data_IF_532988870031
#
_entry.id   IF_532988870031
#
_cell.length_a   1.000
_cell.length_b   1.000
_cell.length_c   1.000
_cell.angle_alpha   90.00
_cell.angle_beta   90.00
_cell.angle_gamma   90.00
#
_symmetry.space_group_name_H-M   'P 1'
#
loop_
_entity.id
_entity.type
_entity.pdbx_description
1 polymer ?
#
# COMPACT_ATOMS: atom_id res chain seq x y z
N UNK A 1 13.87 18.82 21.18
CA UNK A 1 13.08 18.93 21.59
C UNK A 1 11.48 18.58 21.01
N UNK A 2 11.54 19.76 19.75
CA UNK A 2 10.17 19.58 19.21
C UNK A 2 9.93 18.29 18.63
N UNK A 3 10.89 17.73 17.58
CA UNK A 3 10.85 16.35 16.93
C UNK A 3 10.57 15.21 18.22
N UNK A 4 11.37 15.20 19.21
CA UNK A 4 10.70 14.31 20.02
C UNK A 4 9.36 14.09 20.66
N UNK A 5 9.02 15.40 21.11
CA UNK A 5 7.50 15.64 21.29
C UNK A 5 6.72 15.21 19.94
N UNK A 6 6.85 15.60 18.75
CA UNK A 6 5.92 14.89 18.11
C UNK A 6 5.81 14.02 17.79
N UNK A 7 7.16 12.93 18.35
CA UNK A 7 7.05 11.11 18.01
C UNK A 7 6.22 10.92 18.92
N UNK A 8 6.62 11.32 20.09
CA UNK A 8 5.80 11.17 21.37
C UNK A 8 4.24 11.16 21.06
N UNK A 9 3.68 12.34 20.02
CA UNK A 9 2.47 12.33 20.39
C UNK A 9 2.25 11.23 19.61
N UNK A 10 2.84 11.15 18.17
CA UNK A 10 2.15 10.15 17.27
C UNK A 10 2.16 8.92 17.59
N UNK A 11 3.39 8.82 18.37
CA UNK A 11 3.48 6.92 18.99
C UNK A 11 1.94 6.60 19.91
N UNK A 12 1.88 7.53 20.64
CA UNK A 12 0.58 7.74 21.61
C UNK A 12 -1.11 7.65 20.38
N UNK A 13 -0.95 7.85 19.76
CA UNK A 13 -2.31 8.07 18.88
C UNK A 13 -2.08 6.62 17.81
N UNK A 14 -1.25 6.04 17.59
CA UNK A 14 -0.97 4.99 16.77
C UNK A 14 -1.06 3.95 18.13
N UNK A 15 -0.48 3.90 19.18
CA UNK A 15 -0.88 3.02 20.28
C UNK A 15 -2.69 2.70 20.57
N UNK A 16 -3.11 3.72 20.92
CA UNK A 16 -4.76 4.09 20.47
C UNK A 16 -5.23 3.83 19.48
N UNK A 17 -4.87 3.78 18.38
CA UNK A 17 -5.63 2.58 17.39
C UNK A 17 -5.31 1.66 16.82
N UNK A 18 -3.98 1.03 17.37
CA UNK A 18 -3.61 -0.67 17.63
C UNK A 18 -4.73 -1.14 18.67
N UNK A 19 -4.84 -0.32 20.00
CA UNK A 19 -5.73 -0.68 20.94
C UNK A 19 -7.09 -1.11 20.36
N UNK A 20 -7.44 -0.16 19.64
CA UNK A 20 -8.69 0.32 18.94
C UNK A 20 -9.02 -1.39 18.27
N UNK A 21 -8.36 -1.41 17.08
CA UNK A 21 -8.18 -2.59 16.51
C UNK A 21 -7.92 -3.89 16.97
N UNK A 22 -7.26 -4.24 17.79
CA UNK A 22 -7.25 -5.83 18.84
C UNK A 22 -8.64 -5.39 19.29
N UNK A 23 -8.98 -4.41 20.31
CA UNK A 23 -9.46 -4.72 21.24
C UNK A 23 -11.39 -5.07 20.23
N UNK A 24 -11.52 -5.08 19.11
CA UNK A 24 -12.60 -4.83 18.09
C UNK A 24 -12.44 -6.04 17.15
N UNK A 25 -11.57 -6.54 17.50
CA UNK A 25 -10.68 -7.71 16.25
C UNK A 25 -11.24 -7.26 15.02
N UNK A 26 -10.93 -6.21 14.85
CA UNK A 26 -10.48 -5.07 13.36
C UNK A 26 -9.92 -5.30 12.48
N UNK A 27 -8.27 -6.43 12.92
CA UNK A 27 -7.18 -6.99 11.89
C UNK A 27 -7.18 -7.84 11.45
N UNK A 28 -7.26 -8.22 10.02
CA UNK A 28 -7.22 -9.39 9.48
C UNK A 28 -6.10 -10.77 10.11
N UNK A 29 -4.99 -10.10 10.53
CA UNK A 29 -4.13 -10.95 10.47
C UNK A 29 -3.82 -11.20 12.11
N UNK A 30 -3.91 -12.56 12.00
CA UNK A 30 -3.44 -12.97 13.76
C UNK A 30 -2.44 -12.28 14.50
N UNK A 31 -2.74 -12.15 15.85
CA UNK A 31 -2.24 -11.76 17.09
C UNK A 31 -2.19 -10.25 16.79
N UNK A 32 -1.27 -9.24 17.56
CA UNK A 32 -2.35 -7.71 17.64
C UNK A 32 -1.60 -6.87 16.13
N UNK A 33 -2.35 -5.81 16.47
CA UNK A 33 -2.05 -5.18 15.31
C UNK A 33 -0.72 -3.96 15.36
N UNK A 34 -0.08 -4.22 16.92
CA UNK A 34 0.98 -2.93 17.39
C UNK A 34 2.07 -3.58 16.67
N UNK A 35 2.82 -2.06 15.88
CA UNK A 35 4.23 -2.01 15.41
C UNK A 35 4.01 -2.41 13.84
N UNK A 36 2.82 -2.64 13.41
CA UNK A 36 2.60 -2.96 12.32
C UNK A 36 1.84 -2.07 11.60
N UNK A 37 1.50 -1.60 9.81
CA UNK A 37 0.46 -0.93 9.38
C UNK A 37 -0.60 -2.03 9.34
N UNK A 38 -2.10 -1.91 9.74
CA UNK A 38 -2.66 -2.49 9.86
C UNK A 38 -3.57 -3.46 8.55
N UNK A 39 -3.61 -5.05 8.28
CA UNK A 39 -4.50 -4.90 7.14
C UNK A 39 -6.05 -5.10 7.90
N UNK A 40 -6.89 -3.97 8.36
CA UNK A 40 -8.14 -4.12 8.77
C UNK A 40 -8.94 -4.81 7.73
N UNK A 41 -10.43 -5.10 8.50
CA UNK A 41 -11.39 -6.35 7.98
C UNK A 41 -11.86 -4.88 6.92
N UNK A 42 -12.02 -5.11 6.19
CA UNK A 42 -13.07 -4.39 4.47
C UNK A 42 -12.15 -3.62 3.86
N UNK A 43 -10.86 -3.85 4.15
CA UNK A 43 -9.61 -3.34 2.65
C UNK A 43 -10.16 -3.39 1.69
N UNK A 44 -11.32 -4.55 1.18
CA UNK A 44 -11.53 -4.87 -0.20
C UNK A 44 -12.46 -3.50 -0.58
N UNK A 45 -13.48 -3.47 0.11
CA UNK A 45 -14.87 -2.76 0.47
C UNK A 45 -13.81 -0.78 0.45
N UNK A 46 -12.84 -0.79 0.80
CA UNK A 46 -12.30 0.43 0.88
C UNK A 46 -11.73 0.52 -0.49
N UNK A 47 -10.90 -0.69 -0.99
CA UNK A 47 -10.38 -0.39 -2.49
C UNK A 47 -11.72 -0.02 -3.28
N UNK A 48 -12.77 -1.09 -3.49
CA UNK A 48 -13.99 -0.67 -4.18
C UNK A 48 -14.67 1.27 -4.20
N UNK A 49 -14.55 1.63 -3.10
CA UNK A 49 -14.87 3.16 -2.67
C UNK A 49 -13.85 4.12 -3.35
N UNK A 50 -12.59 3.77 -3.31
CA UNK A 50 -11.47 4.38 -3.57
C UNK A 50 -11.70 4.10 -4.85
N UNK A 51 -11.82 3.36 -5.55
CA UNK A 51 -12.51 3.22 -7.15
C UNK A 51 -13.59 4.11 -7.67
N UNK A 52 -14.28 4.49 -6.69
CA UNK A 52 -15.63 5.28 -7.04
C UNK A 52 -15.15 6.52 -7.35
N UNK A 53 -13.64 7.00 -6.97
CA UNK A 53 -13.63 8.48 -6.95
C UNK A 53 -12.96 8.77 -8.10
N UNK A 54 -12.49 10.13 -8.84
CA UNK A 54 -12.82 10.65 -10.23
C UNK A 54 -11.15 10.78 -9.99
N UNK A 55 -10.18 10.84 -9.01
CA UNK A 55 -8.57 10.80 -9.08
C UNK A 55 -7.79 9.35 -9.23
N UNK A 56 -8.95 8.31 -8.86
CA UNK A 56 -8.60 7.05 -9.45
C UNK A 56 -8.82 6.88 -11.16
N UNK A 57 -10.19 7.00 -11.20
CA UNK A 57 -10.49 7.00 -12.73
C UNK A 57 -9.83 7.83 -13.66
N UNK A 58 -9.00 8.62 -13.66
CA UNK A 58 -8.45 9.62 -14.16
C UNK A 58 -6.55 8.94 -14.17
N UNK A 59 -6.42 8.28 -12.91
CA UNK A 59 -5.39 7.89 -12.66
C UNK A 59 -4.97 6.28 -13.81
N UNK A 60 -3.91 6.70 -14.60
CA UNK A 60 -3.14 5.75 -15.34
C UNK A 60 -2.26 5.18 -14.79
N UNK A 61 -1.32 5.98 -14.02
CA UNK A 61 -0.35 5.93 -12.94
C UNK A 61 -0.19 5.73 -11.54
N UNK A 62 -0.25 4.54 -10.85
CA UNK A 62 -0.39 4.61 -9.39
C UNK A 62 1.36 4.00 -9.08
N UNK A 63 1.57 4.60 -7.72
CA UNK A 63 2.33 4.30 -6.61
C UNK A 63 2.00 3.90 -5.61
N UNK A 64 2.28 2.37 -5.09
CA UNK A 64 1.73 2.30 -3.73
C UNK A 64 2.69 1.50 -3.07
N UNK A 65 2.56 1.05 -1.47
CA UNK A 65 3.36 0.47 -0.81
C UNK A 65 2.83 -0.71 -0.75
N UNK A 66 3.65 -1.60 -0.02
CA UNK A 66 3.53 -3.24 -0.33
C UNK A 66 2.54 -3.82 0.65
N UNK A 67 2.07 -3.02 2.09
CA UNK A 67 1.34 -3.29 2.92
C UNK A 67 -0.23 -4.24 2.33
N UNK A 68 -0.08 -4.64 3.10
CA UNK A 68 -1.49 -6.24 2.70
C UNK A 68 -2.76 -5.70 2.65
N UNK A 69 -2.81 -4.58 3.60
CA UNK A 69 -4.24 -3.44 3.49
C UNK A 69 -4.55 -2.75 2.11
N UNK A 70 -3.25 -2.45 0.92
CA UNK A 70 -3.87 -2.30 0.15
C UNK A 70 -3.45 -2.94 -0.91
N UNK A 71 -3.59 -4.61 -0.69
CA UNK A 71 -3.56 -5.67 -1.72
C UNK A 71 -4.42 -5.45 -2.69
N UNK A 72 -5.87 -5.06 -2.21
CA UNK A 72 -6.86 -5.00 -3.24
C UNK A 72 -7.13 -4.01 -4.08
N UNK A 73 -6.48 -2.96 -3.75
CA UNK A 73 -6.44 -1.78 -4.47
C UNK A 73 -5.27 -2.08 -5.76
N UNK A 74 -4.27 -2.24 -5.36
CA UNK A 74 -2.98 -3.03 -6.59
C UNK A 74 -3.48 -4.04 -7.44
N UNK A 75 -4.08 -5.20 -6.85
CA UNK A 75 -4.88 -5.85 -7.39
C UNK A 75 -5.60 -5.18 -8.91
N UNK A 76 -6.64 -4.19 -7.93
CA UNK A 76 -7.86 -3.63 -9.03
C UNK A 76 -6.72 -2.15 -9.94
N UNK A 77 -6.04 -1.67 -9.46
CA UNK A 77 -5.50 -1.25 -10.29
C UNK A 77 -5.06 -2.13 -11.71
N UNK A 78 -4.36 -3.16 -11.44
CA UNK A 78 -3.75 -3.65 -12.11
C UNK A 78 -4.70 -3.98 -13.51
N UNK A 79 -5.72 -4.86 -12.91
CA UNK A 79 -6.90 -5.31 -13.60
C UNK A 79 -7.55 -4.27 -14.52
N UNK A 80 -7.52 -2.70 -14.03
CA UNK A 80 -8.24 -1.82 -14.64
C UNK A 80 -6.89 -1.18 -15.65
N UNK A 81 -5.98 -1.95 -16.11
CA UNK A 81 -5.02 -1.63 -16.64
C UNK A 81 -4.06 -0.63 -16.18
N UNK A 82 -4.31 0.12 -15.35
CA UNK A 82 -3.02 0.74 -14.52
C UNK A 82 -1.58 0.09 -14.54
N UNK A 83 -0.55 1.10 -14.34
CA UNK A 83 0.72 0.81 -14.19
C UNK A 83 0.81 0.64 -12.95
N UNK A 84 1.45 0.14 -12.31
CA UNK A 84 1.49 -0.04 -10.74
C UNK A 84 2.93 0.09 -10.32
N UNK A 85 3.79 0.95 -9.02
CA UNK A 85 5.18 0.95 -8.53
C UNK A 85 4.36 0.94 -7.48
N UNK A 86 4.89 -0.29 -7.37
CA UNK A 86 5.00 -1.34 -5.68
C UNK A 86 6.57 -0.74 -5.11
N UNK A 87 6.88 -0.40 -4.16
CA UNK A 87 7.90 -0.09 -3.11
C UNK A 87 8.45 -1.38 -2.89
N UNK A 88 9.68 -1.36 -2.88
CA UNK A 88 10.66 -2.31 -2.30
C UNK A 88 9.99 -2.40 -0.92
N UNK A 89 10.25 -3.71 0.32
CA UNK A 89 9.87 -3.03 1.84
C UNK A 89 10.94 -2.52 1.92
N UNK A 90 10.79 -1.31 2.25
CA UNK A 90 11.62 -0.72 3.25
C UNK A 90 12.60 -0.06 2.32
N UNK A 91 12.27 0.36 1.05
CA UNK A 91 12.97 0.45 0.17
C UNK A 91 14.60 0.23 0.34
N UNK A 92 14.71 -1.30 0.69
CA UNK A 92 16.17 -1.86 0.68
C UNK A 92 16.81 -2.31 -0.16
N UNK A 93 16.82 -2.21 -1.39
CA UNK A 93 17.54 -2.14 -2.97
C UNK A 93 17.87 -0.89 -3.51
N UNK A 94 18.77 -0.95 -4.02
CA UNK A 94 19.14 0.37 -5.15
C UNK A 94 18.10 0.57 -6.03
N UNK A 95 17.19 -0.21 -6.64
CA UNK A 95 16.34 0.07 -7.62
C UNK A 95 15.15 -0.13 -6.61
N UNK A 96 14.55 0.81 -5.88
CA UNK A 96 13.74 0.70 -4.99
C UNK A 96 12.32 0.22 -5.34
N UNK A 97 11.83 0.25 -6.68
CA UNK A 97 10.52 -0.07 -6.69
C UNK A 97 10.18 -1.41 -7.51
N UNK A 98 9.33 -2.22 -7.43
CA UNK A 98 8.55 -3.01 -8.49
C UNK A 98 7.74 -2.54 -9.55
N UNK A 99 8.20 -2.72 -11.07
CA UNK A 99 7.25 -2.22 -11.66
C UNK A 99 6.71 -3.46 -12.67
N UNK A 100 5.29 -3.02 -12.03
CA UNK A 100 4.24 -3.79 -12.40
C UNK A 100 3.20 -3.17 -13.67
N UNK A 101 3.21 -3.86 -14.93
CA UNK A 101 3.05 -3.13 -16.29
C UNK A 101 1.19 -4.39 -16.45
N UNK A 102 0.22 -3.93 -16.51
CA UNK A 102 -0.76 -5.36 -17.06
C UNK A 102 -0.52 -5.85 -18.19
N UNK A 103 0.47 -4.95 -19.08
CA UNK A 103 0.60 -5.93 -20.32
C UNK A 103 1.95 -7.03 -20.33
N UNK A 104 2.48 -6.82 -19.33
CA UNK A 104 3.36 -8.15 -18.81
C UNK A 104 3.67 -9.03 -18.17
N UNK A 105 2.06 -8.67 -17.53
CA UNK A 105 1.95 -9.35 -16.51
C UNK A 105 1.38 -11.29 -17.10
N UNK A 106 2.57 -11.80 -16.10
CA UNK A 106 2.72 -13.36 -16.39
C UNK A 106 1.71 -14.26 -15.40
N UNK A 107 0.72 -13.82 -14.96
CA UNK A 107 0.61 -14.24 -13.60
C UNK A 107 -1.28 -13.00 -13.47
N UNK A 108 -1.96 -13.82 -12.57
CA UNK A 108 -3.29 -12.93 -12.20
C UNK A 108 -3.05 -11.59 -11.67
N UNK A 109 -3.70 -10.51 -11.77
CA UNK A 109 -3.58 -9.45 -11.18
C UNK A 109 -3.29 -9.29 -9.30
N UNK A 110 -3.99 -10.26 -9.05
CA UNK A 110 -4.17 -10.89 -7.42
C UNK A 110 -3.30 -11.42 -7.13
N UNK A 111 -2.13 -12.24 -7.54
CA UNK A 111 -1.19 -12.91 -7.48
C UNK A 111 -0.32 -11.53 -7.33
N UNK A 112 0.15 -11.37 -8.91
CA UNK A 112 0.92 -10.25 -8.82
C UNK A 112 1.34 -8.82 -7.82
N UNK A 113 0.04 -8.70 -7.45
CA UNK A 113 -0.43 -7.85 -6.19
C UNK A 113 0.08 -7.83 -5.03
N UNK A 114 0.67 -8.80 -4.76
CA UNK A 114 1.19 -9.58 -3.84
C UNK A 114 3.21 -9.12 -3.67
N UNK A 115 4.13 -8.34 -2.74
CA UNK A 115 4.64 -8.06 -2.78
C UNK A 115 6.04 -9.28 -2.74
N UNK A 116 5.30 -10.46 -2.37
CA UNK A 116 5.80 -11.41 -1.99
C UNK A 116 6.00 -11.89 -4.15
N UNK A 117 4.92 -12.12 -4.69
CA UNK A 117 5.04 -12.53 -5.88
C UNK A 117 5.73 -11.37 -6.85
N UNK A 118 5.58 -10.18 -6.56
CA UNK A 118 6.71 -9.19 -7.16
C UNK A 118 7.44 -9.20 -7.15
N UNK A 119 8.39 -9.20 -5.73
CA UNK A 119 9.49 -9.43 -5.80
C UNK A 119 9.82 -10.70 -7.21
N UNK A 120 9.59 -11.19 -7.42
CA UNK A 120 9.73 -12.64 -7.86
C UNK A 120 9.78 -12.31 -9.69
N UNK A 121 8.60 -11.60 -9.66
CA UNK A 121 8.35 -11.45 -11.33
C UNK A 121 8.68 -10.17 -12.11
N UNK A 122 8.32 -9.06 -10.95
CA UNK A 122 8.69 -7.70 -11.40
C UNK A 122 10.22 -7.62 -11.73
N UNK A 123 10.14 -6.75 -12.38
CA UNK A 123 11.28 -6.00 -13.45
C UNK A 123 11.67 -4.73 -11.64
N UNK A 124 13.39 -4.37 -11.32
CA UNK A 124 13.30 -3.20 -10.24
C UNK A 124 13.95 -2.31 -11.63
N UNK A 125 13.05 -0.86 -10.66
CA UNK A 125 13.67 0.34 -11.33
C UNK A 125 14.24 1.05 -10.32
N UNK A 126 14.90 2.17 -10.61
CA UNK A 126 15.70 2.92 -9.76
C UNK A 126 14.22 4.31 -10.47
N UNK A 127 14.77 5.66 -9.55
CA UNK A 127 13.85 6.44 -8.92
C UNK A 127 14.00 7.18 -10.36
N UNK A 128 15.02 7.46 -11.67
CA UNK A 128 15.43 8.28 -13.16
C UNK A 128 14.49 6.86 -14.20
N UNK A 129 13.97 6.01 -13.77
CA UNK A 129 13.31 5.36 -14.18
C UNK A 129 11.53 5.62 -14.35
N UNK A 130 11.42 6.18 -13.48
CA UNK A 130 9.76 6.28 -12.65
C UNK A 130 9.35 7.55 -13.71
N UNK A 131 7.75 6.83 -14.56
CA UNK A 131 7.04 8.14 -15.18
C UNK A 131 6.54 8.97 -13.78
N UNK A 132 5.58 10.20 -13.95
CA UNK A 132 5.28 10.67 -13.47
C UNK A 132 3.87 9.97 -12.82
N UNK A 133 3.37 10.31 -11.54
CA UNK A 133 2.16 9.33 -11.26
C UNK A 133 1.46 10.25 -10.75
N UNK A 134 0.64 9.73 -11.31
CA UNK A 134 -1.19 10.10 -11.19
C UNK A 134 -1.87 9.91 -9.70
N UNK A 135 -1.05 8.77 -8.57
CA UNK A 135 -1.79 8.72 -7.36
C UNK A 135 -0.68 8.03 -6.78
N UNK A 136 -0.70 8.10 -5.71
CA UNK A 136 0.06 7.78 -4.65
C UNK A 136 -1.30 7.11 -3.51
N UNK A 137 -0.88 5.83 -3.19
CA UNK A 137 -1.69 4.99 -1.98
C UNK A 137 -0.38 4.59 -0.70
N UNK A 138 -0.58 5.14 -0.24
CA UNK A 138 0.07 5.45 1.47
C UNK A 138 -0.37 4.62 2.62
N UNK A 139 0.07 3.80 3.12
CA UNK A 139 -0.25 2.71 4.47
C UNK A 139 -0.10 3.72 5.65
N UNK A 140 -1.02 3.72 6.21
CA UNK A 140 -0.79 4.71 7.27
C UNK A 140 -1.63 3.61 8.47
N UNK A 141 -1.52 4.20 10.08
CA UNK A 141 -2.05 3.38 11.62
C UNK A 141 -3.29 4.46 11.58
N UNK A 142 -2.58 5.67 11.57
CA UNK A 142 -3.49 6.85 11.71
C UNK A 142 -3.26 8.07 10.75
N UNK A 143 -4.66 8.79 10.34
CA UNK A 143 -4.32 10.42 9.70
C UNK A 143 -5.49 10.75 10.45
N UNK A 144 -4.94 12.48 9.96
CA UNK A 144 -5.81 13.46 10.55
C UNK A 144 -6.44 14.50 9.14
N UNK A 145 -7.03 15.38 9.61
CA UNK A 145 -7.65 16.13 9.07
C UNK A 145 -6.65 16.86 7.96
#
# INVERSE_FOLDING_TARGET
>A
VARTEVNACKDTIRNRVWDLLDRHGADAEAGSAHGRIPNFIGADAAADRLAELQVWQDAAVVKAVPDKAQLPARARALREGKLVYMAVPKLAQPQPFYLLDPAELTVAPEEAASSRVAASIARNIGLDELRPVDLIICGSVAVNH
#
